data_IF_031171377155
#
_entry.id   IF_031171377155
#
_cell.length_a   1.000
_cell.length_b   1.000
_cell.length_c   1.000
_cell.angle_alpha   90.00
_cell.angle_beta   90.00
_cell.angle_gamma   90.00
#
_symmetry.space_group_name_H-M   'P 1'
#
loop_
_entity.id
_entity.type
_entity.pdbx_description
1 polymer ?
#
# COMPACT_ATOMS: atom_id res chain seq x y z
N UNK A 1 25.46 -12.77 0.58
CA UNK A 1 23.83 -12.65 1.03
C UNK A 1 23.11 -13.79 0.51
N UNK A 2 22.46 -14.37 1.20
CA UNK A 2 21.04 -15.31 0.51
C UNK A 2 20.06 -14.55 0.81
N UNK A 3 19.18 -14.05 0.13
CA UNK A 3 17.49 -13.92 0.66
C UNK A 3 16.75 -15.25 0.59
N UNK A 4 16.19 -15.76 1.66
CA UNK A 4 15.76 -16.69 1.37
C UNK A 4 14.08 -17.02 1.43
N UNK A 5 13.66 -17.71 0.80
CA UNK A 5 12.51 -18.12 1.22
C UNK A 5 12.03 -19.19 1.95
N UNK A 6 10.42 -19.05 2.56
CA UNK A 6 10.29 -20.20 3.37
C UNK A 6 10.72 -21.20 3.99
N UNK A 7 11.14 -21.56 2.47
CA UNK A 7 11.54 -23.38 2.60
C UNK A 7 13.26 -22.84 2.64
N UNK A 8 14.04 -21.96 2.69
CA UNK A 8 15.02 -22.01 3.05
C UNK A 8 16.09 -21.85 1.21
N UNK A 9 15.33 -21.77 0.42
CA UNK A 9 15.62 -21.55 -1.14
C UNK A 9 15.45 -19.76 -1.15
N UNK A 10 17.10 -19.70 -1.84
CA UNK A 10 17.30 -18.19 -2.53
C UNK A 10 16.38 -17.90 -3.87
N UNK A 11 15.56 -17.14 -3.57
CA UNK A 11 14.59 -16.64 -4.84
C UNK A 11 14.57 -14.95 -5.10
N UNK A 12 15.39 -13.88 -4.21
CA UNK A 12 15.13 -13.10 -4.40
C UNK A 12 16.07 -12.26 -4.93
N UNK A 13 15.99 -11.58 -6.14
CA UNK A 13 17.09 -10.42 -6.75
C UNK A 13 16.68 -9.44 -6.86
N UNK A 14 17.68 -8.49 -7.41
CA UNK A 14 17.28 -7.08 -7.48
C UNK A 14 17.12 -6.54 -6.07
N UNK A 15 17.26 -6.42 -4.66
CA UNK A 15 16.91 -6.03 -3.50
C UNK A 15 18.33 -5.28 -3.12
N UNK A 16 17.95 -3.75 -3.14
CA UNK A 16 18.82 -3.14 -2.17
C UNK A 16 19.31 -3.79 -0.72
N UNK A 17 20.62 -3.49 -0.17
CA UNK A 17 21.12 -3.68 1.23
C UNK A 17 21.84 -3.12 1.39
N UNK A 18 21.83 -2.40 2.75
CA UNK A 18 23.03 -1.63 3.14
C UNK A 18 23.66 -2.69 4.38
N UNK A 19 24.44 -2.56 4.35
CA UNK A 19 25.18 -2.60 5.88
C UNK A 19 25.61 -1.49 6.70
N UNK A 20 25.66 -2.10 8.00
CA UNK A 20 25.82 -0.82 8.83
C UNK A 20 27.07 -1.40 9.49
N UNK A 21 27.72 -0.75 10.26
CA UNK A 21 28.65 -1.04 11.30
C UNK A 21 27.78 -1.22 12.67
N UNK A 22 28.17 -2.26 12.96
CA UNK A 22 26.93 -2.44 14.06
C UNK A 22 27.57 -1.55 15.41
N UNK A 23 28.43 -0.84 15.57
CA UNK A 23 28.62 -0.28 16.76
C UNK A 23 28.81 1.07 16.56
N UNK A 24 28.65 1.70 15.45
CA UNK A 24 28.74 3.10 15.05
C UNK A 24 28.04 3.67 14.47
N UNK A 25 26.73 2.32 13.58
CA UNK A 25 25.57 2.98 13.20
C UNK A 25 25.75 3.00 11.93
N UNK A 26 27.34 3.32 11.43
CA UNK A 26 27.60 3.86 9.84
C UNK A 26 27.24 3.18 8.92
N UNK A 27 26.83 3.59 7.74
CA UNK A 27 26.82 2.89 6.57
C UNK A 27 28.25 2.18 6.17
N UNK A 28 28.27 1.31 5.53
CA UNK A 28 29.82 0.50 5.48
C UNK A 28 29.74 0.04 3.88
N UNK A 29 28.35 -0.82 3.42
CA UNK A 29 28.49 -1.12 2.26
C UNK A 29 27.00 -0.79 1.51
N UNK A 30 26.52 0.26 0.59
CA UNK A 30 25.63 -0.47 -0.23
C UNK A 30 25.39 -0.91 -1.41
N UNK A 31 24.52 -2.17 -1.46
CA UNK A 31 24.89 -3.35 -2.29
C UNK A 31 23.72 -4.11 -3.31
N UNK A 32 23.21 -4.37 -4.52
CA UNK A 32 22.36 -5.22 -5.05
C UNK A 32 22.68 -5.94 -4.51
N UNK A 33 21.17 -6.82 -3.98
CA UNK A 33 21.41 -8.85 -4.18
C UNK A 33 20.99 -9.42 -5.20
N UNK A 34 22.04 -9.76 -5.89
CA UNK A 34 21.35 -10.09 -7.64
C UNK A 34 21.71 -11.63 -7.47
N UNK A 35 21.44 -12.58 -8.75
CA UNK A 35 21.68 -14.08 -8.83
C UNK A 35 22.41 -13.82 -9.78
N UNK A 36 23.23 -15.03 -10.27
CA UNK A 36 24.09 -15.63 -11.35
C UNK A 36 22.69 -16.45 -12.08
N UNK A 37 23.44 -16.64 -13.18
CA UNK A 37 22.59 -16.99 -13.76
C UNK A 37 22.24 -19.07 -13.45
N UNK A 38 23.16 -19.52 -12.79
CA UNK A 38 23.02 -20.58 -12.21
C UNK A 38 21.84 -20.90 -10.64
N UNK A 39 21.29 -19.28 -10.42
CA UNK A 39 20.57 -18.88 -9.60
C UNK A 39 20.90 -18.79 -8.06
N UNK A 40 22.38 -18.43 -7.95
CA UNK A 40 22.90 -18.79 -6.66
C UNK A 40 23.08 -17.03 -6.33
N UNK A 41 23.20 -16.48 -5.18
CA UNK A 41 23.70 -15.52 -4.95
C UNK A 41 25.00 -15.03 -5.30
N UNK A 42 25.07 -13.90 -5.67
CA UNK A 42 26.50 -12.93 -6.20
C UNK A 42 27.40 -12.89 -4.70
N UNK A 43 28.43 -13.17 -5.23
CA UNK A 43 29.47 -12.82 -3.99
C UNK A 43 30.02 -11.60 -3.51
N UNK A 44 30.14 -11.21 -2.34
CA UNK A 44 30.01 -9.77 -2.71
C UNK A 44 31.55 -9.65 -1.33
N UNK A 45 32.63 -8.56 -1.89
CA UNK A 45 33.75 -8.69 -1.04
C UNK A 45 33.37 -7.52 -0.15
N UNK A 46 33.37 -7.64 1.57
CA UNK A 46 33.39 -6.88 2.40
C UNK A 46 34.49 -7.26 3.24
N UNK A 47 34.64 -6.30 4.27
CA UNK A 47 36.07 -6.48 5.68
C UNK A 47 35.41 -7.86 6.62
N UNK A 48 35.92 -9.25 6.54
CA UNK A 48 35.75 -9.60 7.67
C UNK A 48 36.05 -9.47 9.03
N UNK A 49 36.50 -8.49 9.12
CA UNK A 49 36.81 -8.08 10.68
C UNK A 49 36.16 -7.07 11.44
N UNK A 50 34.93 -7.11 10.21
CA UNK A 50 33.95 -5.83 10.74
C UNK A 50 32.54 -6.85 11.18
N UNK A 51 32.03 -5.90 12.15
CA UNK A 51 30.53 -6.60 12.55
C UNK A 51 29.58 -5.78 11.77
N UNK A 52 28.49 -6.33 11.43
CA UNK A 52 27.53 -5.54 10.64
C UNK A 52 26.13 -5.82 11.26
N UNK A 53 25.16 -4.57 10.89
CA UNK A 53 23.91 -5.34 10.94
C UNK A 53 23.23 -4.81 9.29
N UNK A 54 22.41 -5.80 9.01
CA UNK A 54 21.98 -5.92 7.66
C UNK A 54 20.77 -5.46 7.26
N UNK A 55 19.89 -4.61 6.75
CA UNK A 55 18.78 -3.98 6.57
C UNK A 55 19.08 -4.25 5.07
N UNK A 56 17.72 -5.28 4.43
CA UNK A 56 17.26 -5.47 3.01
C UNK A 56 16.20 -4.80 2.82
N UNK A 57 16.35 -3.69 2.22
CA UNK A 57 15.36 -2.53 1.24
C UNK A 57 13.76 -3.48 0.77
N UNK A 58 13.47 -4.07 1.32
CA UNK A 58 11.82 -5.17 0.94
C UNK A 58 10.99 -3.58 1.55
N UNK A 59 9.87 -4.40 1.23
CA UNK A 59 8.09 -3.44 1.75
C UNK A 59 7.69 -4.41 2.51
N UNK A 60 7.38 -4.37 3.80
CA UNK A 60 8.36 -3.41 4.63
C UNK A 60 9.68 -3.83 4.91
N UNK A 61 10.97 -3.44 5.46
CA UNK A 61 12.17 -3.60 5.42
C UNK A 61 12.77 -4.75 6.03
N UNK A 62 13.36 -5.62 6.09
CA UNK A 62 13.59 -6.56 6.56
C UNK A 62 15.24 -6.51 7.08
N UNK A 63 15.35 -6.76 8.00
CA UNK A 63 16.97 -6.58 9.00
C UNK A 63 17.48 -8.09 9.76
N UNK A 64 18.76 -7.74 9.46
CA UNK A 64 19.44 -9.02 10.39
C UNK A 64 20.68 -8.43 11.05
N UNK A 65 20.52 -8.26 12.43
CA UNK A 65 21.62 -7.75 12.93
C UNK A 65 22.68 -8.89 13.60
N UNK A 66 23.57 -8.20 14.03
CA UNK A 66 24.62 -8.90 14.98
C UNK A 66 25.94 -9.66 14.25
N UNK A 67 25.75 -9.40 12.89
CA UNK A 67 26.61 -10.33 12.06
C UNK A 67 27.99 -10.36 12.01
N UNK A 68 29.01 -11.17 12.19
CA UNK A 68 30.00 -11.48 12.70
C UNK A 68 30.63 -12.30 11.69
N UNK A 69 31.65 -12.07 10.67
CA UNK A 69 31.99 -12.45 9.64
C UNK A 69 33.90 -14.16 10.21
N UNK A 70 34.17 -15.11 9.80
CA UNK A 70 34.62 -16.27 9.84
C UNK A 70 35.76 -15.26 8.88
N UNK A 71 36.68 -14.82 9.45
CA UNK A 71 37.83 -14.59 8.00
C UNK A 71 38.45 -15.92 7.58
N UNK A 72 39.04 -15.50 6.11
CA UNK A 72 39.35 -16.58 5.35
C UNK A 72 38.22 -17.69 4.81
N UNK A 73 37.31 -17.32 5.41
CA UNK A 73 35.81 -18.54 4.84
C UNK A 73 35.01 -17.57 4.00
N UNK A 74 34.43 -18.59 2.88
CA UNK A 74 33.49 -17.98 2.12
C UNK A 74 32.29 -18.22 3.21
N UNK A 75 31.58 -17.24 4.09
CA UNK A 75 30.56 -16.70 4.96
C UNK A 75 29.04 -17.12 4.16
N UNK A 76 27.98 -17.51 4.46
CA UNK A 76 26.75 -17.61 4.01
C UNK A 76 25.98 -16.99 4.64
N UNK A 77 24.99 -15.95 4.45
CA UNK A 77 24.43 -15.53 5.59
C UNK A 77 22.99 -15.93 4.85
N UNK A 78 21.81 -16.26 5.68
CA UNK A 78 20.50 -16.43 5.16
C UNK A 78 19.69 -15.12 5.57
N UNK A 79 18.90 -14.40 4.89
CA UNK A 79 18.05 -13.72 5.95
C UNK A 79 16.68 -13.78 4.92
N UNK A 80 15.72 -14.08 5.72
CA UNK A 80 14.06 -15.03 5.36
C UNK A 80 13.40 -13.08 4.94
N UNK A 81 13.28 -13.10 3.79
CA UNK A 81 12.55 -11.95 2.84
C UNK A 81 12.08 -12.31 1.85
N UNK A 82 10.77 -13.16 2.08
CA UNK A 82 9.98 -13.71 0.75
C UNK A 82 9.24 -12.84 0.62
N UNK A 83 8.94 -12.89 -1.07
CA UNK A 83 8.15 -11.48 -1.28
C UNK A 83 6.61 -12.44 -2.67
N UNK A 84 5.68 -11.58 -2.11
CA UNK A 84 4.86 -11.15 -3.25
C UNK A 84 4.40 -10.01 -4.21
N UNK A 85 3.74 -9.82 -5.15
CA UNK A 85 3.14 -8.53 -5.58
C UNK A 85 1.83 -8.55 -4.76
N UNK A 86 1.46 -7.51 -4.72
CA UNK A 86 0.08 -6.59 -4.51
C UNK A 86 -0.25 -6.26 -5.87
N UNK A 87 -1.52 -6.23 -6.60
CA UNK A 87 -1.99 -4.92 -7.65
C UNK A 87 -3.26 -4.63 -7.16
N UNK A 88 -3.29 -3.13 -7.44
CA UNK A 88 -4.92 -2.65 -7.38
C UNK A 88 -5.40 -2.21 -8.87
N UNK A 89 -6.57 -2.65 -8.55
CA UNK A 89 -7.22 -2.79 -10.24
C UNK A 89 -9.17 -2.02 -9.80
N UNK A 90 -8.87 -1.43 -11.36
CA UNK A 90 -10.59 -0.70 -10.96
C UNK A 90 -11.21 -1.94 -12.24
N UNK A 91 -12.25 -2.33 -12.13
CA UNK A 91 -13.06 -2.67 -13.06
C UNK A 91 -13.57 -2.14 -14.39
N UNK A 92 -12.83 -1.68 -14.93
CA UNK A 92 -13.97 -0.48 -16.13
C UNK A 92 -12.57 0.69 -15.92
N UNK A 93 -13.85 2.01 -16.19
CA UNK A 93 -13.19 3.10 -16.25
C UNK A 93 -13.30 3.74 -15.08
N UNK A 94 -11.43 4.46 -14.84
CA UNK A 94 -11.24 4.98 -13.83
C UNK A 94 -12.15 7.10 -13.71
N UNK A 95 -12.56 7.23 -13.00
CA UNK A 95 -12.86 8.46 -13.10
C UNK A 95 -12.19 9.52 -11.81
N UNK A 96 -11.67 8.77 -11.11
CA UNK A 96 -10.98 9.54 -9.66
C UNK A 96 -9.45 10.30 -10.23
N UNK A 97 -9.22 11.40 -10.05
CA UNK A 97 -8.09 11.87 -10.65
C UNK A 97 -6.67 11.08 -10.37
N UNK A 98 -6.68 11.09 -8.95
CA UNK A 98 -5.66 10.05 -8.08
C UNK A 98 -6.44 9.20 -6.92
N UNK A 99 -5.99 8.08 -7.55
CA UNK A 99 -6.35 7.28 -6.37
C UNK A 99 -5.95 6.54 -5.55
N UNK A 100 -5.61 6.02 -4.50
CA UNK A 100 -4.67 5.17 -3.93
C UNK A 100 -5.12 4.02 -2.71
N UNK A 101 -4.31 3.06 -2.30
CA UNK A 101 -4.58 2.06 -1.48
C UNK A 101 -3.30 2.48 -0.31
N UNK A 102 -3.79 2.91 0.84
CA UNK A 102 -2.91 2.86 1.86
C UNK A 102 -3.02 1.30 2.44
N UNK A 103 -1.82 0.71 2.68
CA UNK A 103 -1.20 -0.54 2.71
C UNK A 103 -0.63 -0.20 4.11
N UNK A 104 -1.28 -1.27 4.97
CA UNK A 104 -0.87 -1.61 6.82
C UNK A 104 -0.48 -2.81 7.15
N UNK A 105 0.10 -3.17 7.82
CA UNK A 105 0.53 -5.10 8.42
C UNK A 105 -0.92 -4.75 8.93
N UNK A 106 -1.44 -6.20 8.92
CA UNK A 106 -2.89 -6.61 9.70
C UNK A 106 -2.81 -6.45 10.89
N UNK A 107 -3.67 -5.49 11.29
CA UNK A 107 -4.40 -5.11 12.89
C UNK A 107 -3.05 -4.04 13.41
N UNK A 108 -2.38 -3.59 12.44
CA UNK A 108 -1.72 -2.15 12.68
C UNK A 108 -2.08 -1.04 12.28
N UNK A 109 -1.85 0.00 12.88
CA UNK A 109 -2.31 1.69 12.29
C UNK A 109 -1.29 2.42 11.11
N UNK A 110 -0.05 1.78 11.47
CA UNK A 110 1.15 2.34 10.81
C UNK A 110 0.89 1.86 9.40
N UNK A 111 1.40 3.29 8.72
CA UNK A 111 0.74 2.86 7.11
C UNK A 111 2.33 2.78 6.81
N UNK A 112 2.49 1.79 5.47
CA UNK A 112 3.67 0.84 5.09
C UNK A 112 3.95 1.67 3.63
N UNK A 113 3.03 1.47 3.04
CA UNK A 113 2.91 2.47 1.69
C UNK A 113 1.48 2.83 1.25
N UNK A 114 2.05 3.83 0.48
CA UNK A 114 0.81 3.87 -0.14
C UNK A 114 0.61 3.68 -2.13
N UNK A 115 0.04 3.05 -2.17
CA UNK A 115 0.40 2.62 -3.60
C UNK A 115 -0.89 2.89 -4.95
N UNK A 116 -0.68 3.46 -5.82
CA UNK A 116 -1.01 4.00 -6.62
C UNK A 116 -1.96 2.93 -7.80
N UNK A 117 -3.33 3.24 -8.02
CA UNK A 117 -3.99 2.22 -9.18
C UNK A 117 -3.35 1.27 -10.22
N UNK A 118 -3.50 0.38 -10.98
CA UNK A 118 -2.72 -0.40 -12.09
C UNK A 118 -1.39 0.22 -12.01
N UNK A 119 -0.89 -0.48 -10.60
CA UNK A 119 0.61 -0.43 -10.15
C UNK A 119 0.60 -1.99 -9.61
N UNK A 120 1.98 -2.71 -9.42
CA UNK A 120 2.42 -3.30 -8.89
C UNK A 120 3.13 -3.22 -7.63
N UNK A 121 2.69 -3.73 -6.36
CA UNK A 121 3.69 -2.94 -5.13
C UNK A 121 4.30 -4.98 -4.77
N UNK A 122 5.53 -5.05 -4.93
CA UNK A 122 6.31 -6.17 -4.42
C UNK A 122 6.12 -5.62 -2.55
N UNK A 123 5.45 -7.05 -1.90
CA UNK A 123 5.82 -7.09 -0.48
C UNK A 123 6.24 -8.20 0.22
N UNK A 124 7.04 -8.27 1.46
CA UNK A 124 7.10 -9.07 2.04
C UNK A 124 5.31 -10.21 2.07
N UNK A 125 5.77 -11.48 2.05
CA UNK A 125 4.99 -12.06 2.71
C UNK A 125 4.32 -11.94 3.67
N UNK A 126 2.54 -12.37 3.81
CA UNK A 126 1.97 -11.81 5.07
C UNK A 126 0.87 -11.23 5.14
N UNK A 127 0.17 -11.22 6.08
CA UNK A 127 -0.96 -10.20 5.88
C UNK A 127 -1.26 -8.83 6.07
N UNK A 128 -1.93 -7.96 5.51
CA UNK A 128 -2.25 -6.38 5.43
C UNK A 128 -3.50 -5.96 5.48
N UNK A 129 -3.69 -4.73 5.86
CA UNK A 129 -5.33 -3.99 5.72
C UNK A 129 -4.80 -3.29 4.42
N UNK A 130 -5.88 -2.98 3.89
CA UNK A 130 -5.99 -1.91 2.55
C UNK A 130 -7.20 -0.75 3.11
N UNK A 131 -6.60 0.43 2.64
CA UNK A 131 -8.10 1.16 2.78
C UNK A 131 -7.69 2.08 1.76
N UNK A 132 -8.59 2.07 0.71
CA UNK A 132 -8.60 2.41 -0.76
C UNK A 132 -9.49 4.18 -0.36
N UNK A 133 -8.60 4.96 -0.89
CA UNK A 133 -8.97 5.96 -0.74
C UNK A 133 -10.33 6.76 -1.90
N UNK A 134 -11.18 6.22 -1.88
CA UNK A 134 -12.14 6.41 -2.15
C UNK A 134 -13.81 6.78 -2.12
N UNK A 135 -14.40 7.06 -2.74
CA UNK A 135 -15.82 8.03 -1.93
C UNK A 135 -17.00 7.05 -2.52
N UNK A 136 -17.66 6.20 -1.75
CA UNK A 136 -16.64 6.36 0.31
C UNK A 136 -15.11 5.33 0.14
N UNK A 137 -15.10 5.82 1.06
CA UNK A 137 -13.73 4.56 1.94
C UNK A 137 -13.61 3.02 1.45
N UNK A 138 -12.87 2.66 0.82
CA UNK A 138 -13.40 1.31 0.49
C UNK A 138 -12.03 -0.01 1.30
N UNK A 139 -12.70 -0.29 2.39
CA UNK A 139 -11.66 -1.46 3.21
C UNK A 139 -11.19 -2.65 3.27
N UNK A 140 -10.65 -3.47 2.75
CA UNK A 140 -9.90 -4.80 2.76
C UNK A 140 -8.92 -5.49 4.19
N UNK A 141 -9.18 -6.15 4.64
CA UNK A 141 -8.63 -6.73 5.82
C UNK A 141 -8.42 -7.96 5.80
N UNK A 142 -7.15 -8.52 6.15
CA UNK A 142 -6.39 -9.72 6.26
C UNK A 142 -6.33 -10.36 4.53
N UNK A 143 -5.79 -8.98 3.76
CA UNK A 143 -5.16 -9.47 2.31
C UNK A 143 -4.12 -10.18 2.39
N UNK A 144 -3.91 -11.21 1.71
CA UNK A 144 -2.79 -12.45 1.76
C UNK A 144 -2.35 -12.13 0.93
N UNK A 145 -0.32 -12.06 1.29
CA UNK A 145 0.17 -11.88 0.41
C UNK A 145 1.17 -13.12 0.11
N UNK A 146 1.66 -13.93 -0.76
CA UNK A 146 1.93 -15.21 -0.83
C UNK A 146 3.16 -15.40 -1.59
N UNK A 147 4.51 -15.99 -1.52
CA UNK A 147 5.55 -15.97 -1.88
C UNK A 147 5.81 -15.94 -3.53
N UNK A 148 6.23 -15.20 -4.26
CA UNK A 148 5.76 -15.82 -5.77
C UNK A 148 5.11 -15.42 -6.47
N UNK A 149 3.38 -14.95 -6.00
CA UNK A 149 2.08 -15.01 -6.45
C UNK A 149 2.42 -13.03 -6.42
N UNK A 150 0.90 -12.90 -7.50
CA UNK A 150 0.40 -11.76 -7.30
C UNK A 150 -1.00 -12.07 -6.38
N UNK A 151 -1.45 -11.08 -5.72
CA UNK A 151 -2.70 -10.94 -5.00
C UNK A 151 -3.13 -9.12 -5.97
N UNK A 152 -4.39 -9.97 -6.29
CA UNK A 152 -5.09 -8.98 -6.89
C UNK A 152 -6.08 -8.52 -6.03
N UNK A 153 -6.41 -7.01 -5.71
CA UNK A 153 -7.54 -6.53 -5.02
C UNK A 153 -8.24 -5.39 -6.25
N UNK A 154 -9.63 -6.05 -6.67
CA UNK A 154 -10.17 -4.90 -7.14
C UNK A 154 -11.49 -4.44 -7.19
N UNK A 155 -11.82 -3.41 -7.63
CA UNK A 155 -12.81 -2.25 -6.72
C UNK A 155 -13.54 -2.29 -8.08
N UNK A 156 -15.17 -1.70 -8.11
CA UNK A 156 -16.02 -1.45 -9.19
C UNK A 156 -15.52 -0.19 -9.78
N UNK A 157 -15.77 0.24 -11.22
CA UNK A 157 -15.83 1.13 -11.28
C UNK A 157 -16.62 2.23 -11.06
N UNK A 158 -16.11 3.88 -10.64
CA UNK A 158 -17.21 4.60 -10.05
C UNK A 158 -18.31 4.97 -11.05
N UNK A 159 -19.06 6.17 -10.74
CA UNK A 159 -19.89 7.20 -11.06
C UNK A 159 -19.50 8.24 -10.78
N UNK A 160 -20.34 9.67 -11.64
CA UNK A 160 -20.26 10.80 -11.68
C UNK A 160 -21.40 10.93 -11.16
N UNK A 161 -21.68 11.70 -10.43
CA UNK A 161 -23.09 12.49 -9.85
C UNK A 161 -22.27 13.82 -9.70
N UNK A 162 -24.18 14.23 -10.75
CA UNK A 162 -23.16 15.98 -11.27
C UNK A 162 -24.44 16.55 -10.53
N UNK A 163 -24.55 17.69 -9.65
CA UNK A 163 -25.35 18.62 -8.73
C UNK A 163 -25.57 19.28 -9.48
N UNK A 164 -26.62 20.34 -9.31
CA UNK A 164 -26.95 21.92 -9.87
C UNK A 164 -27.76 22.31 -9.38
N UNK A 165 -28.03 23.16 -8.48
CA UNK A 165 -28.54 23.93 -7.94
C UNK A 165 -28.88 25.19 -8.22
N UNK A 166 -30.21 25.90 -8.07
CA UNK A 166 -30.76 26.95 -8.23
C UNK A 166 -30.00 28.16 -7.39
N UNK A 167 -29.62 27.94 -6.07
CA UNK A 167 -28.79 28.96 -5.26
C UNK A 167 -28.03 27.86 -4.63
N UNK A 168 -26.84 28.77 -3.76
CA UNK A 168 -25.96 28.19 -3.42
C UNK A 168 -26.36 27.95 -1.98
N UNK A 169 -26.14 26.60 -1.36
CA UNK A 169 -26.43 25.85 0.08
C UNK A 169 -25.48 25.15 0.50
N UNK A 170 -26.11 24.51 2.05
CA UNK A 170 -25.21 24.12 2.66
C UNK A 170 -26.09 22.29 2.36
N UNK A 171 -25.33 20.99 2.30
CA UNK A 171 -25.60 19.79 1.90
C UNK A 171 -24.78 18.85 2.22
N UNK A 172 -24.65 17.78 1.80
CA UNK A 172 -23.87 16.59 2.29
C UNK A 172 -24.39 15.20 1.54
N UNK A 173 -23.78 14.64 1.39
CA UNK A 173 -24.40 13.31 -0.08
C UNK A 173 -23.93 12.14 1.49
N UNK A 174 -24.75 11.45 1.62
CA UNK A 174 -25.00 10.01 2.58
C UNK A 174 -25.16 8.85 2.05
N UNK A 175 -24.78 7.84 2.40
CA UNK A 175 -24.59 6.38 1.78
C UNK A 175 -24.93 5.57 2.85
N UNK A 176 -26.34 4.99 2.38
CA UNK A 176 -27.47 4.17 3.56
C UNK A 176 -26.58 2.42 3.41
N UNK A 177 -26.01 2.44 4.63
CA UNK A 177 -25.89 0.90 4.92
C UNK A 177 -26.14 -0.03 6.10
N UNK A 178 -26.77 -0.95 6.29
CA UNK A 178 -27.48 -1.50 7.05
C UNK A 178 -28.28 -0.48 8.12
N UNK A 179 -29.33 0.20 7.22
CA UNK A 179 -30.19 1.02 7.81
C UNK A 179 -29.26 2.18 8.55
N UNK A 180 -28.38 2.82 8.55
CA UNK A 180 -27.38 3.49 9.16
C UNK A 180 -26.79 4.52 8.09
N UNK A 181 -27.44 6.21 8.05
CA UNK A 181 -26.41 6.92 7.44
C UNK A 181 -25.24 7.35 7.77
N UNK A 182 -24.55 7.43 7.00
CA UNK A 182 -23.00 7.52 6.90
C UNK A 182 -22.40 8.65 6.14
N UNK A 183 -21.99 9.44 6.71
CA UNK A 183 -21.69 10.97 6.14
C UNK A 183 -20.43 10.61 4.80
N UNK A 184 -20.81 10.56 3.66
CA UNK A 184 -19.68 10.47 2.58
C UNK A 184 -18.88 11.56 1.76
N UNK A 185 -19.79 12.24 1.80
CA UNK A 185 -19.06 13.82 0.97
C UNK A 185 -19.91 14.86 1.57
N UNK A 186 -19.35 16.19 2.00
CA UNK A 186 -20.15 17.61 2.24
C UNK A 186 -20.12 18.79 1.00
N UNK A 187 -21.10 19.06 0.41
CA UNK A 187 -21.00 19.51 -1.12
C UNK A 187 -20.73 20.83 -0.54
N UNK A 188 -20.12 21.71 -1.54
CA UNK A 188 -19.43 23.42 -1.50
C UNK A 188 -20.52 23.95 -1.68
N UNK A 189 -20.61 24.80 -0.58
CA UNK A 189 -21.79 25.63 -0.03
C UNK A 189 -21.74 26.83 -0.93
N UNK A 190 -20.87 27.35 -1.18
CA UNK A 190 -20.73 28.31 -2.07
C UNK A 190 -20.75 28.17 -4.02
N UNK A 191 -20.80 26.73 -4.57
CA UNK A 191 -21.01 26.50 -5.54
C UNK A 191 -22.56 26.38 -5.89
N UNK A 192 -23.02 26.39 -7.47
CA UNK A 192 -24.58 25.73 -7.64
C UNK A 192 -24.18 24.83 -8.15
N UNK A 193 -22.60 24.16 -8.87
CA UNK A 193 -22.67 23.22 -9.69
C UNK A 193 -21.45 22.36 -9.17
N UNK A 194 -21.43 21.42 -8.86
CA UNK A 194 -20.62 20.16 -8.11
C UNK A 194 -21.02 18.71 -8.87
N UNK A 195 -19.55 18.03 -9.51
CA UNK A 195 -19.41 17.02 -9.53
C UNK A 195 -18.42 16.13 -8.84
N UNK A 196 -19.06 14.69 -7.88
CA UNK A 196 -18.51 14.07 -7.21
C UNK A 196 -18.49 12.55 -7.88
N UNK A 197 -17.34 12.32 -7.77
CA UNK A 197 -17.46 10.81 -8.13
C UNK A 197 -17.27 9.72 -6.76
N UNK A 198 -18.07 8.95 -7.01
CA UNK A 198 -18.69 8.02 -6.09
C UNK A 198 -18.80 7.02 -6.45
N UNK A 199 -18.45 5.71 -5.60
CA UNK A 199 -18.68 4.24 -6.01
C UNK A 199 -19.88 3.77 -5.85
N UNK A 200 -20.45 2.68 -6.24
CA UNK A 200 -21.65 2.21 -6.74
C UNK A 200 -22.27 1.74 -5.30
N UNK A 201 -23.37 1.99 -5.39
CA UNK A 201 -23.98 2.43 -4.14
C UNK A 201 -25.53 3.05 -3.76
N UNK A 202 -26.66 2.76 -2.48
CA UNK A 202 -27.27 3.54 -2.63
C UNK A 202 -26.90 5.23 -1.70
N UNK A 203 -27.59 6.16 -2.03
CA UNK A 203 -26.64 7.26 -1.58
C UNK A 203 -28.42 8.58 -1.14
N UNK A 204 -28.00 9.15 -0.52
CA UNK A 204 -29.45 10.41 0.25
C UNK A 204 -28.79 11.66 -0.21
N UNK A 205 -29.07 12.16 -0.77
CA UNK A 205 -28.71 14.04 -0.33
C UNK A 205 -29.50 14.66 0.08
N UNK A 206 -29.18 15.42 0.88
CA UNK A 206 -29.29 16.29 1.72
C UNK A 206 -29.53 17.93 1.29
N UNK A 207 -29.86 18.60 1.30
CA UNK A 207 -29.78 20.33 0.56
C UNK A 207 -30.65 21.23 1.33
N UNK A 208 -30.32 22.38 1.94
CA UNK A 208 -30.38 23.17 2.52
C UNK A 208 -30.68 24.75 1.41
N UNK A 209 -30.95 25.49 0.68
CA UNK A 209 -30.48 26.59 0.14
C UNK A 209 -30.05 27.86 1.38
N UNK A 210 -29.18 28.50 1.28
CA UNK A 210 -28.85 29.46 2.01
C UNK A 210 -29.98 30.42 2.24
N UNK A 211 -30.84 31.03 1.70
CA UNK A 211 -31.77 31.57 1.59
C UNK A 211 -33.31 30.59 2.10
N UNK A 212 -33.08 29.72 2.31
CA UNK A 212 -34.80 28.53 2.43
C UNK A 212 -34.46 28.11 4.08
N UNK A 213 -35.41 28.40 5.10
CA UNK A 213 -35.72 27.41 6.51
C UNK A 213 -35.85 25.91 6.30
N UNK A 214 -36.43 25.85 5.05
CA UNK A 214 -36.88 24.22 5.34
C UNK A 214 -35.13 23.65 4.03
N UNK A 215 -35.40 22.37 4.66
CA UNK A 215 -34.69 21.44 4.02
C UNK A 215 -35.17 20.50 2.50
N UNK A 216 -34.49 20.13 1.54
CA UNK A 216 -35.49 19.16 0.79
C UNK A 216 -34.22 18.34 0.96
N UNK A 217 -34.87 17.47 0.60
CA UNK A 217 -34.51 15.57 0.29
C UNK A 217 -34.52 15.63 -1.16
N UNK A 218 -33.55 14.88 -1.92
CA UNK A 218 -33.64 13.94 -3.35
C UNK A 218 -32.87 12.72 -3.01
N UNK A 219 -34.14 12.19 -3.22
CA UNK A 219 -33.41 10.29 -3.11
C UNK A 219 -32.91 10.09 -4.80
#
# INVERSE_FOLDING_TARGET
VNLIDAFGKATETNVPMTFYDKFSGDVRYNIMHTMNVKGNPDTINIDPLGSYNIVVHTVPPVSKDSIVLVPGTHNIIGIDAPQGDLVLKIDGKNDYRELKGIIRKSGEMNTIIAQDFNTSQRLIVGEYDLEILSTPRIYASNVHIDQSKTTTIQIPSPGIANFQYNNPGYGYIVQEVNNKLNLVHTLNNNATRESVVLQPGNYRVVYRPKNSQSSQYTI
#
